data_IF_610728091458
#
_entry.id   IF_610728091458
#
_cell.length_a   1.000
_cell.length_b   1.000
_cell.length_c   1.000
_cell.angle_alpha   90.00
_cell.angle_beta   90.00
_cell.angle_gamma   90.00
#
_symmetry.space_group_name_H-M   'P 1'
#
loop_
_entity.id
_entity.type
_entity.pdbx_description
1 polymer ?
#
# COMPACT_ATOMS: atom_id res chain seq x y z
N UNK A 1 14.66 7.48 19.74
CA UNK A 1 14.98 6.35 18.73
C UNK A 1 13.76 5.77 18.38
N UNK A 2 13.00 4.90 19.34
CA UNK A 2 12.00 4.27 18.88
C UNK A 2 10.50 4.51 18.35
N UNK A 3 10.36 6.43 19.04
CA UNK A 3 9.05 6.82 18.84
C UNK A 3 9.42 7.54 17.45
N UNK A 4 10.37 7.52 16.39
CA UNK A 4 10.15 8.43 15.59
C UNK A 4 10.18 7.10 14.37
N UNK A 5 10.58 5.84 14.88
CA UNK A 5 10.86 5.11 13.75
C UNK A 5 8.76 4.33 13.32
N UNK A 6 8.57 4.31 14.71
CA UNK A 6 7.24 3.74 15.09
C UNK A 6 6.09 5.18 14.05
N UNK A 7 6.32 6.28 14.36
CA UNK A 7 5.60 7.73 13.92
C UNK A 7 5.83 7.53 12.44
N UNK A 8 7.01 6.92 11.60
CA UNK A 8 7.59 6.70 10.10
C UNK A 8 6.68 5.51 9.55
N UNK A 9 6.72 4.64 10.54
CA UNK A 9 5.81 3.50 9.96
C UNK A 9 4.01 3.52 9.80
N UNK A 10 3.71 4.25 11.16
CA UNK A 10 2.28 4.70 10.94
C UNK A 10 1.89 5.67 10.09
N UNK A 11 2.49 6.52 9.53
CA UNK A 11 2.41 7.54 8.56
C UNK A 11 2.40 7.12 7.25
N UNK A 12 3.61 6.05 6.95
CA UNK A 12 3.72 5.62 5.67
C UNK A 12 1.78 4.36 5.72
N UNK A 13 1.75 3.89 6.46
CA UNK A 13 0.71 3.26 6.80
C UNK A 13 -0.37 3.99 6.55
N UNK A 14 -0.95 5.23 7.10
CA UNK A 14 -2.17 6.05 6.94
C UNK A 14 -1.81 6.59 5.39
N UNK A 15 -1.10 6.92 4.97
CA UNK A 15 -0.91 7.37 3.45
C UNK A 15 -1.50 6.04 2.77
N UNK A 16 -0.49 5.24 2.63
CA UNK A 16 -1.24 3.85 1.85
C UNK A 16 -3.32 3.59 1.82
N UNK A 17 -3.13 3.89 3.14
CA UNK A 17 -4.65 3.66 3.40
C UNK A 17 -5.80 4.64 2.55
N UNK A 18 -5.34 5.94 2.87
CA UNK A 18 -5.98 6.98 2.69
C UNK A 18 -5.85 6.87 0.63
N UNK A 19 -4.68 6.66 -0.10
CA UNK A 19 -4.50 6.22 -1.24
C UNK A 19 -5.57 5.14 -1.44
N UNK A 20 -5.84 4.13 -0.84
CA UNK A 20 -6.69 3.25 -1.30
C UNK A 20 -7.75 3.24 -0.98
N UNK A 21 -8.53 4.23 -0.19
CA UNK A 21 -10.24 4.75 -0.02
C UNK A 21 -10.24 5.53 -1.01
N UNK A 22 -9.04 6.43 -1.40
CA UNK A 22 -9.48 7.16 -2.52
C UNK A 22 -9.54 6.79 -3.80
N UNK A 23 -8.33 5.58 -4.00
CA UNK A 23 -8.62 4.85 -5.42
C UNK A 23 -9.62 4.11 -5.68
N UNK A 24 -10.65 3.66 -4.49
CA UNK A 24 -11.63 2.67 -4.68
C UNK A 24 -12.89 3.67 -4.65
N UNK A 25 -12.97 5.00 -3.92
CA UNK A 25 -13.89 5.72 -3.99
C UNK A 25 -14.64 6.83 -5.28
N UNK A 26 -13.25 6.83 -6.07
CA UNK A 26 -12.72 7.58 -6.95
C UNK A 26 -12.91 6.44 -8.32
N UNK A 27 -11.87 5.80 -7.78
CA UNK A 27 -11.91 4.80 -9.48
C UNK A 27 -12.75 3.82 -9.66
N UNK A 28 -13.30 2.93 -8.75
CA UNK A 28 -14.36 2.53 -8.97
C UNK A 28 -15.71 2.95 -9.90
N UNK A 29 -16.61 4.04 -9.06
CA UNK A 29 -17.46 4.98 -9.93
C UNK A 29 -17.15 5.52 -11.52
N UNK A 30 -15.91 5.92 -11.49
CA UNK A 30 -15.95 6.74 -12.97
C UNK A 30 -15.69 5.55 -13.83
N UNK A 31 -15.31 4.15 -13.07
CA UNK A 31 -15.05 3.01 -13.91
C UNK A 31 -16.52 2.68 -14.69
N UNK A 32 -17.52 2.44 -13.69
CA UNK A 32 -18.71 2.30 -13.75
C UNK A 32 -19.77 3.12 -14.48
N UNK A 33 -19.26 4.41 -14.73
CA UNK A 33 -20.13 5.61 -15.00
C UNK A 33 -19.38 5.70 -16.81
N UNK A 34 -18.50 5.46 -17.02
CA UNK A 34 -18.23 5.64 -18.40
C UNK A 34 -18.03 4.57 -18.97
N UNK A 35 -16.89 3.47 -18.23
CA UNK A 35 -16.62 2.40 -18.55
C UNK A 35 -15.44 2.29 -20.19
N UNK A 36 -14.84 3.57 -20.76
CA UNK A 36 -14.21 3.92 -21.03
C UNK A 36 -12.70 3.58 -21.01
N UNK A 37 -11.60 3.00 -22.01
CA UNK A 37 -10.24 2.35 -22.36
C UNK A 37 -9.74 2.86 -21.15
N UNK A 38 -9.68 4.77 -21.48
CA UNK A 38 -8.59 5.31 -20.57
C UNK A 38 -8.64 4.91 -18.60
N UNK A 39 -10.14 4.93 -18.55
CA UNK A 39 -10.29 4.82 -17.11
C UNK A 39 -10.09 2.92 -16.89
N UNK A 40 -9.88 2.11 -17.89
CA UNK A 40 -10.00 0.74 -17.47
C UNK A 40 -8.30 0.15 -17.14
N UNK A 41 -7.63 1.47 -18.29
CA UNK A 41 -6.16 1.56 -18.08
C UNK A 41 -5.69 2.11 -16.75
N UNK A 42 -5.91 3.35 -16.23
CA UNK A 42 -6.13 3.65 -15.29
C UNK A 42 -6.28 3.30 -13.91
N UNK A 43 -7.17 2.27 -14.09
CA UNK A 43 -7.92 1.44 -13.08
C UNK A 43 -6.60 -0.15 -12.87
N UNK A 44 -6.54 -0.34 -13.88
CA UNK A 44 -5.56 -1.36 -13.93
C UNK A 44 -4.27 -1.09 -13.53
N UNK A 45 -3.55 -0.18 -14.00
CA UNK A 45 -2.29 0.43 -13.42
C UNK A 45 -2.03 0.62 -11.84
N UNK A 46 -3.71 1.59 -11.96
CA UNK A 46 -3.79 1.66 -10.18
C UNK A 46 -3.82 0.50 -8.98
N UNK A 47 -4.57 -1.03 -9.83
CA UNK A 47 -4.42 -2.35 -8.99
C UNK A 47 -3.19 -2.39 -8.98
N UNK A 48 -1.99 -2.86 -9.77
CA UNK A 48 -1.09 -3.20 -9.83
C UNK A 48 -0.54 -2.38 -8.92
N UNK A 49 -0.07 -1.11 -8.74
CA UNK A 49 0.42 -0.73 -8.06
C UNK A 49 0.16 -0.71 -6.72
N UNK A 50 -1.44 -0.70 -6.19
CA UNK A 50 -1.61 -1.21 -5.35
C UNK A 50 -1.37 -2.50 -4.65
N UNK A 51 -1.41 -3.52 -5.34
CA UNK A 51 -0.41 -4.74 -5.23
C UNK A 51 0.44 -4.67 -4.35
N UNK A 52 1.69 -3.92 -5.22
CA UNK A 52 2.86 -4.05 -5.21
C UNK A 52 3.63 -3.34 -3.78
N UNK A 53 2.81 -2.08 -3.42
CA UNK A 53 2.80 -1.69 -2.59
C UNK A 53 2.25 -2.44 -1.28
N UNK A 54 1.11 -2.76 -1.35
CA UNK A 54 0.63 -4.31 -0.25
C UNK A 54 1.51 -5.18 -0.26
N UNK A 55 2.06 -5.76 -1.08
CA UNK A 55 2.99 -6.74 -1.10
C UNK A 55 4.35 -6.45 -0.47
N UNK A 56 4.89 -5.28 -0.84
CA UNK A 56 6.17 -4.79 0.09
C UNK A 56 6.18 -4.01 1.17
N UNK A 57 4.58 -3.64 1.63
CA UNK A 57 4.32 -3.45 3.21
C UNK A 57 4.47 -4.53 3.85
N UNK A 58 3.24 -5.71 3.54
CA UNK A 58 3.18 -6.64 4.64
C UNK A 58 4.78 -7.31 4.30
N UNK A 59 5.52 -7.68 3.67
CA UNK A 59 7.30 -8.00 3.48
C UNK A 59 8.13 -7.17 4.49
N UNK A 60 7.49 -5.90 4.67
CA UNK A 60 8.40 -5.18 5.60
C UNK A 60 7.85 -5.21 7.22
N UNK A 61 6.71 -5.28 7.28
CA UNK A 61 6.30 -5.73 8.50
C UNK A 61 7.03 -6.67 9.06
N UNK A 62 6.59 -8.13 8.28
CA UNK A 62 7.34 -9.50 8.60
C UNK A 62 8.80 -9.36 8.82
N UNK A 63 9.23 -8.67 8.05
CA UNK A 63 10.80 -8.35 8.35
C UNK A 63 11.16 -7.47 9.49
N UNK A 64 9.94 -6.61 10.11
CA UNK A 64 10.22 -5.84 11.43
C UNK A 64 9.95 -6.76 12.67
N UNK A 65 9.17 -7.65 12.70
CA UNK A 65 8.74 -8.11 13.18
C UNK A 65 9.31 -9.71 13.34
N UNK A 66 10.02 -9.92 12.74
CA UNK A 66 11.07 -11.09 12.80
C UNK A 66 11.75 -10.76 14.46
N UNK A 67 11.97 -11.51 15.09
CA UNK A 67 13.17 -11.36 15.90
C UNK A 67 14.35 -11.52 15.62
N UNK A 68 15.16 -10.59 15.84
CA UNK A 68 16.81 -10.84 15.32
C UNK A 68 17.45 -11.80 16.54
N UNK A 69 17.55 -13.12 15.62
CA UNK A 69 18.17 -14.16 16.28
C UNK A 69 19.73 -14.13 16.38
N UNK A 70 19.55 -13.69 17.96
CA UNK A 70 20.62 -13.16 18.55
C UNK A 70 21.92 -15.20 18.36
N UNK A 71 23.38 -13.87 17.03
CA UNK A 71 24.09 -14.61 17.33
C UNK A 71 24.35 -16.47 16.74
N UNK A 72 24.93 -16.49 15.89
CA UNK A 72 25.14 -17.79 14.80
C UNK A 72 26.49 -18.00 14.72
N UNK A 73 27.68 -17.21 14.95
CA UNK A 73 29.04 -17.54 14.43
C UNK A 73 29.75 -17.09 15.48
#
# INVERSE_FOLDING_TARGET
MFAIKLTLILLGLFVYLVCTVVGFVVGIPALLESGGIAEIITAFGGFITWLLISFGFIIHIIKTARPTAPGGR
#
